data_IF_450613154094
#
_entry.id   IF_450613154094
#
_cell.length_a   1.000
_cell.length_b   1.000
_cell.length_c   1.000
_cell.angle_alpha   90.00
_cell.angle_beta   90.00
_cell.angle_gamma   90.00
#
_symmetry.space_group_name_H-M   'P 1'
#
loop_
_entity.id
_entity.type
_entity.pdbx_description
1 polymer ?
#
# COMPACT_ATOMS: atom_id res chain seq x y z
N UNK A 1 -11.75 12.81 19.87
CA UNK A 1 -11.77 11.83 18.68
C UNK A 1 -12.45 10.71 18.94
N UNK A 2 -13.51 10.65 18.24
CA UNK A 2 -14.26 8.99 18.03
C UNK A 2 -13.74 8.45 17.37
N UNK A 3 -13.63 6.76 18.27
CA UNK A 3 -13.27 5.92 18.11
C UNK A 3 -13.88 5.22 16.41
N UNK A 4 -14.52 5.83 15.80
CA UNK A 4 -14.96 5.10 14.10
C UNK A 4 -14.20 5.62 12.90
N UNK A 5 -13.84 6.95 13.15
CA UNK A 5 -13.26 7.55 11.88
C UNK A 5 -11.76 6.89 12.03
N UNK A 6 -10.95 6.76 12.90
CA UNK A 6 -9.53 6.30 12.99
C UNK A 6 -9.39 4.70 12.50
N UNK A 7 -10.05 3.45 12.48
CA UNK A 7 -10.35 2.41 12.02
C UNK A 7 -10.57 1.96 10.42
N UNK A 8 -11.42 3.41 9.54
CA UNK A 8 -12.10 2.92 8.18
C UNK A 8 -10.44 3.38 7.63
N UNK A 9 -9.78 4.64 8.07
CA UNK A 9 -8.59 4.83 7.36
C UNK A 9 -7.35 3.79 7.82
N UNK A 10 -7.36 3.26 8.81
CA UNK A 10 -6.48 2.22 8.98
C UNK A 10 -6.51 1.40 8.50
N UNK A 11 -7.88 0.66 7.81
CA UNK A 11 -8.39 -0.43 7.23
C UNK A 11 -8.03 -0.32 5.71
N UNK A 12 -8.15 0.79 4.94
CA UNK A 12 -7.50 1.34 3.89
C UNK A 12 -6.05 1.69 3.69
N UNK A 13 -5.39 2.30 4.68
CA UNK A 13 -3.74 2.12 5.07
C UNK A 13 -2.81 0.55 4.89
N UNK A 14 -4.29 -0.51 5.75
CA UNK A 14 -3.45 -1.79 5.91
C UNK A 14 -3.41 -2.61 4.45
N UNK A 15 -4.95 -2.42 3.83
CA UNK A 15 -5.23 -3.08 2.46
C UNK A 15 -4.90 -2.41 1.56
N UNK A 16 -5.18 -1.48 1.10
CA UNK A 16 -4.97 -0.81 -0.02
C UNK A 16 -3.47 -0.42 -0.56
N UNK A 17 -3.18 0.70 0.99
CA UNK A 17 -1.73 1.67 0.36
C UNK A 17 -0.40 0.62 0.95
N UNK A 18 -0.79 -0.16 1.56
CA UNK A 18 0.35 -0.89 1.99
C UNK A 18 0.38 -1.99 0.35
N UNK A 19 -0.29 -2.44 0.06
CA UNK A 19 -0.33 -3.34 -1.43
C UNK A 19 0.37 -2.57 -2.64
N UNK A 20 -0.06 -1.46 -2.76
CA UNK A 20 0.77 -0.20 -3.80
C UNK A 20 2.11 -0.26 -3.11
N UNK A 21 2.54 0.19 -1.65
CA UNK A 21 3.40 0.52 -1.30
C UNK A 21 4.97 -0.53 -1.50
N UNK A 22 4.31 -2.16 -1.17
CA UNK A 22 5.06 -3.05 -1.36
C UNK A 22 5.88 -3.24 -3.20
N UNK A 23 4.13 -2.76 -3.95
CA UNK A 23 4.56 -3.23 -5.16
C UNK A 23 5.19 -2.50 -5.95
N UNK A 24 5.64 -0.66 -5.48
CA UNK A 24 6.63 0.07 -5.76
C UNK A 24 7.64 -0.03 -4.94
N UNK A 25 7.73 -0.60 -4.17
CA UNK A 25 9.28 -1.06 -3.47
C UNK A 25 9.81 -2.29 -4.09
N UNK A 26 9.13 -3.05 -4.83
CA UNK A 26 9.56 -4.62 -5.62
C UNK A 26 9.87 -3.94 -6.77
N UNK A 27 9.45 -2.96 -7.65
CA UNK A 27 9.69 -2.30 -8.65
C UNK A 27 10.76 -1.51 -8.62
N UNK A 28 11.15 -0.73 -7.43
CA UNK A 28 11.93 -0.24 -7.31
C UNK A 28 13.90 -0.82 -6.98
N UNK A 29 13.51 -1.86 -6.11
CA UNK A 29 13.98 -2.77 -6.05
C UNK A 29 14.69 -3.64 -7.52
N UNK A 30 13.74 -4.04 -8.29
CA UNK A 30 13.99 -4.54 -9.54
C UNK A 30 14.74 -3.85 -10.79
N UNK A 31 14.11 -2.64 -10.50
CA UNK A 31 14.53 -1.88 -11.45
C UNK A 31 16.55 -1.27 -10.93
N UNK A 32 16.86 -1.09 -9.90
CA UNK A 32 18.06 -0.48 -8.86
C UNK A 32 18.88 -2.21 -9.17
N UNK A 33 18.50 -3.42 -9.50
CA UNK A 33 18.96 -4.47 -9.41
C UNK A 33 19.47 -4.74 -10.71
N UNK A 34 18.25 -4.37 -11.66
CA UNK A 34 18.77 -4.87 -13.50
C UNK A 34 19.42 -3.98 -14.14
N UNK A 35 19.62 -2.92 -13.28
CA UNK A 35 20.71 -1.48 -14.16
C UNK A 35 22.20 -1.71 -13.54
N UNK A 36 22.67 -2.81 -13.30
CA UNK A 36 24.08 -2.96 -12.56
C UNK A 36 24.84 -4.02 -13.84
N UNK A 37 26.01 -3.61 -14.22
CA UNK A 37 26.78 -4.47 -14.80
C UNK A 37 27.49 -5.57 -13.49
N UNK A 38 27.85 -6.75 -13.84
CA UNK A 38 28.12 -7.78 -13.20
C UNK A 38 30.18 -7.63 -12.49
N UNK A 39 30.25 -6.08 -12.67
CA UNK A 39 31.76 -6.09 -12.07
C UNK A 39 31.41 -4.93 -10.83
N UNK A 40 31.93 -5.40 -9.71
CA UNK A 40 31.90 -4.84 -8.29
C UNK A 40 31.73 -3.64 -8.22
N UNK A 41 33.19 -2.64 -8.87
CA UNK A 41 33.53 -1.59 -8.89
C UNK A 41 32.10 -0.71 -10.02
N UNK A 42 31.71 -1.24 -10.67
CA UNK A 42 30.58 -0.07 -11.71
C UNK A 42 29.26 -0.76 -11.27
N UNK A 43 29.29 -2.18 -10.10
CA UNK A 43 27.80 -1.74 -8.91
C UNK A 43 27.68 -0.83 -8.36
N UNK A 44 28.90 -0.28 -7.60
CA UNK A 44 28.59 1.20 -6.76
C UNK A 44 28.16 1.99 -7.46
N UNK A 45 28.90 2.15 -8.46
CA UNK A 45 28.87 3.71 -9.18
C UNK A 45 27.17 3.25 -10.21
N UNK A 46 26.88 2.47 -10.52
CA UNK A 46 25.27 2.14 -11.24
C UNK A 46 24.27 2.20 -9.98
N UNK A 47 24.45 2.26 -8.75
CA UNK A 47 23.61 2.49 -7.70
C UNK A 47 23.66 4.03 -7.50
N UNK A 48 25.13 4.79 -7.57
CA UNK A 48 24.43 6.01 -7.56
C UNK A 48 23.83 6.75 -8.84
N UNK A 49 24.26 6.45 -9.85
CA UNK A 49 23.52 6.84 -11.38
C UNK A 49 22.08 6.59 -11.41
N UNK A 50 21.57 5.26 -10.67
CA UNK A 50 20.28 4.68 -10.55
C UNK A 50 19.82 5.71 -9.35
N UNK A 51 19.56 6.62 -8.68
CA UNK A 51 19.60 7.84 -7.59
C UNK A 51 19.61 8.70 -7.98
N UNK A 52 20.13 9.33 -8.85
CA UNK A 52 20.21 10.72 -9.30
C UNK A 52 19.71 10.46 -11.07
N UNK A 53 19.22 9.59 -10.81
CA UNK A 53 18.40 9.59 -12.46
C UNK A 53 17.16 9.46 -12.03
N UNK A 54 16.50 8.99 -10.83
CA UNK A 54 15.65 8.73 -10.15
C UNK A 54 14.56 10.06 -9.67
N UNK A 55 13.65 10.67 -10.65
CA UNK A 55 13.01 11.65 -10.73
C UNK A 55 11.73 11.50 -10.02
N UNK A 56 11.33 12.40 -9.33
CA UNK A 56 9.71 12.60 -8.60
C UNK A 56 8.80 12.39 -9.68
N UNK A 57 8.82 12.39 -11.22
CA UNK A 57 8.37 12.27 -12.31
C UNK A 57 8.57 10.85 -12.69
N UNK A 58 9.49 10.16 -12.36
CA UNK A 58 9.73 8.84 -12.54
C UNK A 58 9.08 8.03 -11.14
N UNK A 59 9.19 8.76 -9.93
CA UNK A 59 8.37 8.10 -8.51
C UNK A 59 6.84 7.93 -8.97
N UNK A 60 5.89 9.19 -9.40
CA UNK A 60 4.67 8.82 -10.19
C UNK A 60 4.38 7.89 -10.98
N UNK A 61 5.11 7.89 -11.72
CA UNK A 61 4.78 6.38 -12.87
C UNK A 61 5.19 5.53 -12.09
N UNK A 62 6.06 5.02 -11.44
CA UNK A 62 5.92 4.00 -10.79
C UNK A 62 4.87 3.75 -9.59
N UNK A 63 4.32 4.99 -9.02
CA UNK A 63 2.95 4.62 -8.68
C UNK A 63 2.08 4.28 -8.92
N UNK A 64 2.11 5.10 -10.29
CA UNK A 64 0.69 4.33 -11.55
C UNK A 64 1.15 3.11 -12.01
N UNK A 65 2.27 3.01 -12.45
CA UNK A 65 2.53 0.91 -12.47
C UNK A 65 1.84 0.21 -11.37
N UNK A 66 2.22 0.82 -9.98
CA UNK A 66 2.10 -0.27 -8.65
C UNK A 66 0.97 -0.06 -8.66
N UNK A 67 0.09 0.97 -8.51
CA UNK A 67 -1.52 0.92 -8.87
C UNK A 67 -2.58 0.13 -9.51
N UNK A 68 -2.15 0.35 -11.02
CA UNK A 68 -2.55 -0.53 -11.68
C UNK A 68 -2.01 -2.22 -12.10
N UNK A 69 -1.00 -2.12 -11.04
CA UNK A 69 -0.92 -3.84 -10.59
C UNK A 69 -1.22 -4.62 -9.69
N UNK A 70 -2.60 -3.86 -9.16
CA UNK A 70 -2.81 -3.90 -7.73
C UNK A 70 -4.07 -5.25 -8.49
N UNK A 71 -4.36 -6.21 -8.26
CA UNK A 71 -5.18 -6.98 -8.67
C UNK A 71 -6.61 -6.80 -8.06
N UNK A 72 -7.47 -6.74 -8.86
CA UNK A 72 -8.94 -6.46 -8.16
C UNK A 72 -9.29 -7.06 -7.34
N UNK A 73 -9.35 -8.61 -7.02
CA UNK A 73 -9.72 -9.36 -6.03
C UNK A 73 -9.17 -8.88 -4.75
N UNK A 74 -7.75 -8.07 -4.68
CA UNK A 74 -7.05 -7.36 -3.86
C UNK A 74 -7.69 -6.27 -3.16
N UNK A 75 -8.45 -5.43 -3.88
CA UNK A 75 -9.18 -4.33 -3.84
C UNK A 75 -10.72 -4.74 -3.22
N UNK A 76 -11.49 -5.73 -3.81
CA UNK A 76 -12.39 -6.52 -3.55
C UNK A 76 -12.81 -7.10 -1.83
N UNK A 77 -11.36 -7.47 -1.43
CA UNK A 77 -10.89 -7.73 -0.60
C UNK A 77 -10.70 -6.81 0.67
N UNK A 78 -10.16 -6.43 0.25
CA UNK A 78 -10.09 -5.38 1.42
C UNK A 78 -11.09 -3.85 1.56
N UNK A 79 -12.02 -4.18 0.79
CA UNK A 79 -13.41 -3.25 0.71
C UNK A 79 -14.35 -4.29 2.08
N UNK A 80 -14.45 -5.65 1.36
CA UNK A 80 -15.34 -6.61 2.30
C UNK A 80 -14.55 -6.82 3.45
N UNK A 81 -13.34 -6.53 3.89
CA UNK A 81 -13.22 -6.83 4.94
C UNK A 81 -13.72 -5.02 5.51
N UNK A 82 -14.08 -4.21 4.89
CA UNK A 82 -14.47 -2.73 5.22
C UNK A 82 -15.77 -2.95 6.11
N UNK A 83 -16.67 -3.60 4.83
CA UNK A 83 -18.01 -3.67 5.05
C UNK A 83 -18.53 -4.29 6.31
N UNK A 84 -17.68 -5.69 6.18
CA UNK A 84 -18.01 -6.24 7.75
C UNK A 84 -17.20 -5.80 8.94
N UNK A 85 -16.47 -4.99 8.84
CA UNK A 85 -15.76 -3.95 10.00
C UNK A 85 -17.39 -3.12 10.40
N UNK A 86 -18.10 -2.73 9.62
CA UNK A 86 -19.07 -1.58 9.75
C UNK A 86 -20.31 -2.42 10.68
N UNK A 87 -20.48 -3.14 9.60
CA UNK A 87 -21.79 -4.24 10.32
C UNK A 87 -21.32 -4.57 11.49
N UNK A 88 -20.25 -5.10 12.09
CA UNK A 88 -20.24 -5.77 13.20
C UNK A 88 -19.87 -4.25 14.63
N UNK A 89 -19.43 -3.21 13.93
CA UNK A 89 -19.22 -2.11 14.95
C UNK A 89 -21.08 -1.76 14.75
N UNK A 90 -21.95 -1.43 14.01
CA UNK A 90 -23.26 -1.24 14.12
C UNK A 90 -24.07 -2.41 15.29
N UNK A 91 -23.79 -3.66 14.44
CA UNK A 91 -24.00 -4.86 15.85
C UNK A 91 -23.93 -4.52 17.02
N UNK A 92 -22.84 -4.27 17.48
CA UNK A 92 -22.09 -3.89 18.90
C UNK A 92 -22.95 -2.58 19.63
N UNK A 93 -22.79 -1.70 19.07
CA UNK A 93 -23.60 -0.17 19.43
C UNK A 93 -25.11 -0.40 19.84
N UNK A 94 -26.03 -1.40 18.95
CA UNK A 94 -27.28 -1.75 19.37
C UNK A 94 -27.09 -3.01 20.71
N UNK A 95 -25.81 -3.29 20.42
CA UNK A 95 -26.33 -4.68 21.79
C UNK A 95 -25.46 -3.84 23.22
N UNK A 96 -24.94 -2.91 23.48
CA UNK A 96 -24.78 -1.94 23.82
C UNK A 96 -25.82 -1.14 24.51
N UNK A 97 -27.00 -0.30 23.96
CA UNK A 97 -28.13 0.27 24.18
C UNK A 97 -29.01 -0.88 24.77
N UNK A 98 -29.31 -2.01 24.34
CA UNK A 98 -30.18 -3.06 24.80
C UNK A 98 -29.57 -3.65 26.12
N UNK A 99 -28.09 -3.72 26.39
CA UNK A 99 -27.79 -4.29 27.71
C UNK A 99 -27.84 -2.65 28.62
N UNK A 100 -28.40 -1.19 28.37
CA UNK A 100 -28.74 -0.18 29.37
C UNK A 100 -30.13 -0.11 29.78
N UNK A 101 -30.86 -0.84 29.06
CA UNK A 101 -32.23 -1.02 29.82
C UNK A 101 -32.40 -1.84 30.77
#
# INVERSE_FOLDING_TARGET
MSPNTTTILQLMDKGVIESIKRRYRKQLLSKLLFEGDDDVEEAACSILQFWKALTLKVCVYMINEAWESVAEHTLKRSWLKLTHYLENVNGSVTVTELNRL
#
